data_IF_215985274172
#
_entry.id   IF_215985274172
#
_cell.length_a   1.000
_cell.length_b   1.000
_cell.length_c   1.000
_cell.angle_alpha   90.00
_cell.angle_beta   90.00
_cell.angle_gamma   90.00
#
_symmetry.space_group_name_H-M   'P 1'
#
loop_
_entity.id
_entity.type
_entity.pdbx_description
1 polymer ?
#
# COMPACT_ATOMS: atom_id res chain seq x y z
N UNK A 1 -9.50 16.45 -0.64
CA UNK A 1 -8.40 16.27 -0.60
C UNK A 1 -7.91 16.16 -1.70
N UNK A 2 -6.15 16.76 -2.18
CA UNK A 2 -5.71 16.21 -3.34
C UNK A 2 -4.79 15.24 -3.20
N UNK A 3 -4.51 14.62 -4.24
CA UNK A 3 -4.11 13.22 -4.10
C UNK A 3 -2.68 13.21 -3.14
N UNK A 4 -2.01 14.40 -3.63
CA UNK A 4 -0.58 14.25 -2.39
C UNK A 4 -1.04 13.94 -0.79
N UNK A 5 -2.42 14.76 -0.31
CA UNK A 5 -2.57 15.01 0.85
C UNK A 5 -3.27 12.93 1.18
N UNK A 6 -3.97 12.38 0.04
CA UNK A 6 -3.96 11.11 0.14
C UNK A 6 -3.47 10.01 0.10
N UNK A 7 -2.26 10.29 -0.53
CA UNK A 7 -0.47 9.44 -0.40
C UNK A 7 -0.04 9.63 1.08
N UNK A 8 -0.04 11.06 1.79
CA UNK A 8 0.28 11.18 2.88
C UNK A 8 -0.01 10.65 3.81
N UNK A 9 -1.16 10.44 4.05
CA UNK A 9 -2.23 10.05 4.82
C UNK A 9 -1.94 8.41 4.76
N UNK A 10 -1.86 7.69 3.59
CA UNK A 10 -1.43 6.27 3.48
C UNK A 10 -0.01 5.95 4.06
N UNK A 11 0.74 6.60 3.90
CA UNK A 11 2.19 6.52 4.16
C UNK A 11 2.31 6.61 5.78
N UNK A 12 1.66 7.35 6.33
CA UNK A 12 1.76 7.62 7.71
C UNK A 12 1.33 6.60 8.39
N UNK A 13 0.10 6.30 8.07
CA UNK A 13 -0.98 5.16 8.47
C UNK A 13 -0.30 3.73 8.33
N UNK A 14 0.23 3.90 7.13
CA UNK A 14 0.71 2.19 7.01
C UNK A 14 2.26 2.02 7.49
N UNK A 15 2.48 3.42 7.90
CA UNK A 15 4.32 2.99 8.43
C UNK A 15 3.95 2.69 10.02
N UNK A 16 2.58 3.60 10.35
CA UNK A 16 2.08 2.87 12.20
C UNK A 16 2.04 1.71 11.97
N UNK A 17 0.76 1.28 11.89
CA UNK A 17 0.31 0.04 11.26
C UNK A 17 1.10 -0.87 11.49
N UNK A 18 2.67 -1.33 9.78
CA UNK A 18 3.83 -1.69 9.70
C UNK A 18 4.70 -1.58 11.01
N UNK A 19 4.86 -0.81 11.48
CA UNK A 19 5.56 -0.63 12.81
C UNK A 19 5.38 -1.58 13.87
N UNK A 20 4.08 -2.11 14.15
CA UNK A 20 3.43 -3.09 15.06
C UNK A 20 4.52 -4.23 14.80
N UNK A 21 4.72 -4.68 13.28
CA UNK A 21 4.88 -5.85 12.45
C UNK A 21 6.36 -5.88 12.13
N UNK A 22 7.45 -5.00 12.59
CA UNK A 22 8.23 -4.74 12.21
C UNK A 22 8.34 -4.07 10.44
N UNK A 23 7.38 -3.98 9.62
CA UNK A 23 6.69 -3.46 8.42
C UNK A 23 7.27 -1.97 7.91
N UNK A 24 7.59 -2.06 6.61
CA UNK A 24 8.35 -0.98 5.78
C UNK A 24 7.00 -1.38 4.69
N UNK A 25 6.48 0.30 4.56
CA UNK A 25 5.42 -0.10 3.58
C UNK A 25 5.90 1.89 2.29
N UNK A 26 6.10 1.62 1.05
CA UNK A 26 6.36 2.50 0.21
C UNK A 26 4.57 2.82 -0.46
N UNK A 27 5.04 3.74 -0.11
CA UNK A 27 3.62 4.57 -2.05
C UNK A 27 4.14 5.02 -2.51
N UNK A 28 3.42 4.68 -3.72
CA UNK A 28 3.55 5.62 -5.12
C UNK A 28 2.29 5.73 -5.58
N UNK A 29 2.67 6.95 -6.32
CA UNK A 29 1.13 7.35 -7.54
C UNK A 29 2.38 6.49 -9.18
N UNK A 30 1.11 5.48 -9.73
CA UNK A 30 0.83 5.52 -11.11
C UNK A 30 0.11 5.55 -12.13
N UNK A 31 0.18 5.82 -13.40
CA UNK A 31 -0.66 6.69 -14.03
C UNK A 31 -0.51 5.27 -15.81
N UNK A 32 -1.75 5.07 -15.91
CA UNK A 32 -1.81 4.14 -17.21
C UNK A 32 -1.70 5.44 -18.60
N UNK A 33 -1.44 4.20 -19.80
CA UNK A 33 -1.47 5.23 -21.09
C UNK A 33 -2.49 5.70 -21.14
N UNK A 34 -3.66 5.15 -21.03
CA UNK A 34 -4.70 5.76 -21.17
C UNK A 34 -5.11 6.91 -19.97
N UNK A 35 -4.29 7.22 -19.15
CA UNK A 35 -4.39 8.73 -18.11
C UNK A 35 -5.34 8.04 -16.87
N UNK A 36 -5.41 7.07 -16.79
CA UNK A 36 -6.34 6.31 -15.46
C UNK A 36 -4.52 6.71 -14.40
N UNK A 37 -5.57 6.79 -13.38
CA UNK A 37 -3.99 6.49 -12.02
C UNK A 37 -4.21 5.68 -10.96
N UNK A 38 -3.49 5.47 -10.58
CA UNK A 38 -3.39 4.53 -9.10
C UNK A 38 -2.23 4.31 -7.85
N UNK A 39 -2.70 4.29 -6.94
CA UNK A 39 -1.56 3.87 -5.97
C UNK A 39 -0.97 3.03 -5.46
N UNK A 40 -0.12 2.46 -5.83
CA UNK A 40 0.76 1.29 -5.78
C UNK A 40 1.76 1.43 -3.73
N UNK A 41 0.96 0.18 -3.17
CA UNK A 41 1.79 -0.07 -1.74
C UNK A 41 2.64 -1.09 -2.27
N UNK A 42 4.04 -0.91 -1.57
CA UNK A 42 4.96 -1.92 -1.51
C UNK A 42 5.39 -2.01 -0.18
N UNK A 43 5.11 -3.40 -0.04
CA UNK A 43 6.46 -4.12 1.76
C UNK A 43 7.67 -4.20 1.35
N UNK A 44 8.39 -3.63 1.71
CA UNK A 44 10.06 -4.01 1.09
C UNK A 44 10.80 -5.12 2.20
N UNK A 45 10.40 -5.23 2.95
CA UNK A 45 10.46 -6.41 4.03
C UNK A 45 9.46 -7.43 4.63
N UNK A 46 8.37 -7.24 3.66
CA UNK A 46 7.29 -8.41 3.89
C UNK A 46 8.14 -10.11 3.36
N UNK A 47 8.05 -10.64 4.63
CA UNK A 47 8.62 -12.40 4.20
C UNK A 47 7.43 -12.90 3.85
N UNK A 48 7.66 -14.25 3.86
CA UNK A 48 6.61 -14.84 3.79
C UNK A 48 5.45 -15.23 4.87
N UNK A 49 5.92 -15.23 6.34
CA UNK A 49 5.42 -15.01 7.55
C UNK A 49 4.60 -14.10 7.62
N UNK A 50 4.89 -12.92 7.73
CA UNK A 50 4.63 -11.70 7.81
C UNK A 50 3.69 -10.82 6.22
N UNK A 51 4.04 -11.73 5.26
CA UNK A 51 3.07 -11.48 4.00
C UNK A 51 1.46 -11.19 4.33
N UNK A 52 0.78 -11.71 5.00
CA UNK A 52 -0.59 -12.30 5.17
C UNK A 52 -0.69 -10.77 5.95
N UNK A 53 -0.46 -10.50 7.65
CA UNK A 53 -0.12 -9.45 8.26
C UNK A 53 0.16 -7.79 7.10
N UNK A 54 1.29 -7.88 6.08
CA UNK A 54 1.05 -6.79 5.38
C UNK A 54 0.30 -7.01 4.34
N UNK A 55 -0.77 -7.70 3.80
CA UNK A 55 -2.08 -7.35 3.01
C UNK A 55 -2.86 -6.76 3.65
N UNK A 56 -3.16 -7.84 4.89
CA UNK A 56 -4.12 -7.03 5.49
C UNK A 56 -4.16 -5.75 6.12
N UNK A 57 -2.90 -5.30 6.34
CA UNK A 57 -2.74 -3.73 6.83
C UNK A 57 -3.00 -2.88 5.47
N UNK A 58 -2.32 -3.45 4.67
CA UNK A 58 -2.72 -2.41 3.41
C UNK A 58 -4.41 -2.60 2.64
N UNK A 59 -5.21 -3.44 3.03
CA UNK A 59 -6.62 -3.85 3.08
C UNK A 59 -7.48 -2.45 3.72
N UNK A 60 -6.75 -2.41 4.99
CA UNK A 60 -7.10 -1.77 6.10
C UNK A 60 -7.22 -0.49 6.09
N UNK A 61 -5.91 -0.03 5.79
CA UNK A 61 -5.72 1.82 5.65
C UNK A 61 -6.39 1.92 4.41
N UNK A 62 -6.11 0.82 2.87
CA UNK A 62 -6.88 1.20 1.74
C UNK A 62 -8.85 1.68 2.08
N UNK A 63 -9.46 1.17 2.76
CA UNK A 63 -10.43 0.83 2.85
C UNK A 63 -10.67 2.13 3.92
N UNK A 64 -9.78 2.92 4.88
CA UNK A 64 -10.42 4.26 5.33
C UNK A 64 -10.06 5.11 4.62
N UNK A 65 -9.20 5.19 3.97
CA UNK A 65 -8.59 6.44 2.67
C UNK A 65 -9.59 6.40 1.61
N UNK A 66 -9.69 5.24 0.61
CA UNK A 66 -10.83 5.01 -0.67
C UNK A 66 -11.89 5.59 0.20
N UNK A 67 -12.83 4.82 1.15
CA UNK A 67 -13.85 5.05 1.28
C UNK A 67 -14.23 6.53 1.52
N UNK A 68 -13.31 7.74 2.09
CA UNK A 68 -13.47 8.77 2.34
C UNK A 68 -12.61 9.43 0.88
N UNK A 69 -12.75 8.99 -0.05
CA UNK A 69 -12.21 9.32 -1.64
C UNK A 69 -12.97 9.15 -2.99
N UNK A 70 -13.79 8.03 -2.64
CA UNK A 70 -14.89 7.73 -3.41
C UNK A 70 -14.21 7.02 -5.03
N UNK A 71 -12.75 6.77 -4.61
CA UNK A 71 -11.92 6.19 -5.93
C UNK A 71 -11.45 4.48 -6.10
N UNK A 72 -11.42 3.99 -6.85
CA UNK A 72 -11.08 1.87 -7.06
C UNK A 72 -9.74 2.45 -6.73
N UNK A 73 -8.26 1.83 -5.94
CA UNK A 73 -7.29 2.33 -6.45
C UNK A 73 -6.79 0.52 -6.38
N UNK A 74 -6.18 0.66 -7.46
CA UNK A 74 -5.47 -0.59 -8.10
C UNK A 74 -4.14 -1.21 -6.93
N UNK A 75 -4.56 -2.13 -6.21
CA UNK A 75 -3.23 -2.58 -5.18
C UNK A 75 -2.84 -3.84 -5.69
N UNK A 76 -1.31 -3.30 -6.11
CA UNK A 76 -0.39 -4.54 -6.74
C UNK A 76 0.69 -4.88 -5.84
N UNK A 77 0.17 -6.25 -5.04
CA UNK A 77 1.14 -6.40 -3.75
C UNK A 77 2.53 -6.56 -4.61
N UNK A 78 3.67 -5.93 -4.79
CA UNK A 78 4.71 -6.34 -5.01
C UNK A 78 5.75 -7.22 -4.24
N UNK A 79 5.50 -8.49 -4.29
CA UNK A 79 6.02 -9.45 -3.94
C UNK A 79 7.63 -9.45 -4.71
N UNK A 80 8.63 -8.86 -3.98
CA UNK A 80 9.48 -9.87 -4.09
C UNK A 80 10.10 -11.16 -3.36
N UNK A 81 9.56 -12.01 -4.27
CA UNK A 81 9.82 -13.16 -3.70
C UNK A 81 11.68 -13.40 -4.01
N UNK A 82 12.54 -13.15 -3.08
CA UNK A 82 13.78 -13.64 -2.94
C UNK A 82 13.47 -14.49 -1.68
N UNK A 83 13.09 -15.52 -1.37
CA UNK A 83 13.61 -16.87 -1.87
C UNK A 83 12.54 -17.67 -2.66
N UNK A 84 12.58 -18.02 -3.58
CA UNK A 84 12.55 -19.41 -4.25
C UNK A 84 13.59 -19.80 -4.40
N UNK A 85 14.60 -20.70 -3.92
CA UNK A 85 14.96 -21.65 -4.23
C UNK A 85 15.18 -22.49 -3.42
#
# INVERSE_FOLDING_TARGET
MNDQQIIKELKERLNDEGSKWHLQFAVSRSMSQDGDWWIVFVSHNATRENGAAARQIIADVEREVTGAAGRELLLVPVSKLEDAA
#
